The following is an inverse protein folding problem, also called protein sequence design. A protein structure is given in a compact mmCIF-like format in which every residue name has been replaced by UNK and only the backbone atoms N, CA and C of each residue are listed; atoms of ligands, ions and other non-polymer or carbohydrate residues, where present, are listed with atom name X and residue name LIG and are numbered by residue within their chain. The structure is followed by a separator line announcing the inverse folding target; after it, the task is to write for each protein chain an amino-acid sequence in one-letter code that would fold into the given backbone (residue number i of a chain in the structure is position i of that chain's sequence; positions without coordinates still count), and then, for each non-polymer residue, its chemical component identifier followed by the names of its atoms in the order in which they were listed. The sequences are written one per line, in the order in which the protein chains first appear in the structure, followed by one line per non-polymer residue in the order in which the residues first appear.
data_IF_136419968691
#
_entry.id   IF_136419968691
#
_cell.length_a   1.000
_cell.length_b   1.000
_cell.length_c   1.000
_cell.angle_alpha   90.00
_cell.angle_beta   90.00
_cell.angle_gamma   90.00
#
_symmetry.space_group_name_H-M   'P 1'
#
loop_
_entity.id
_entity.type
_entity.pdbx_description
1 polymer ?
#
# COMPACT_ATOMS: atom_id res chain seq x y z
N UNK A 1 -41.78 17.72 -36.04
CA UNK A 1 -41.43 17.07 -35.13
C UNK A 1 -39.59 16.75 -34.69
N UNK A 2 -39.88 17.44 -33.37
CA UNK A 2 -39.16 18.32 -32.53
C UNK A 2 -37.86 16.63 -32.18
N UNK A 3 -36.54 16.74 -32.27
CA UNK A 3 -36.10 15.96 -31.36
C UNK A 3 -34.89 16.76 -30.95
N UNK A 4 -35.00 17.54 -29.62
CA UNK A 4 -34.25 18.10 -28.85
C UNK A 4 -33.24 17.20 -27.73
N UNK A 5 -32.37 17.16 -28.24
CA UNK A 5 -31.48 15.72 -27.63
C UNK A 5 -30.45 16.68 -26.22
N UNK A 6 -31.22 16.79 -25.31
CA UNK A 6 -31.02 17.16 -24.35
C UNK A 6 -29.94 15.82 -23.44
N UNK A 7 -28.46 16.24 -23.77
CA UNK A 7 -27.50 15.39 -23.04
C UNK A 7 -27.20 15.71 -21.97
N UNK A 8 -27.66 14.96 -21.18
CA UNK A 8 -27.50 15.27 -19.44
C UNK A 8 -26.32 14.77 -19.29
N UNK A 9 -25.06 16.53 -19.35
CA UNK A 9 -23.28 15.79 -18.85
C UNK A 9 -23.85 16.17 -16.94
N UNK A 10 -23.80 14.45 -16.46
CA UNK A 10 -23.56 14.51 -15.20
C UNK A 10 -21.82 14.88 -15.01
N UNK A 11 -21.57 15.78 -13.81
CA UNK A 11 -20.56 16.42 -13.35
C UNK A 11 -19.74 15.21 -12.88
N UNK A 12 -18.50 14.27 -13.52
CA UNK A 12 -17.79 13.30 -12.94
C UNK A 12 -17.13 13.87 -11.84
N UNK A 13 -17.40 14.09 -10.27
CA UNK A 13 -16.76 14.92 -9.52
C UNK A 13 -15.45 13.85 -9.28
N UNK A 14 -14.51 14.40 -10.60
CA UNK A 14 -12.91 14.18 -10.21
C UNK A 14 -12.29 14.13 -8.89
N UNK A 15 -12.92 13.52 -7.54
CA UNK A 15 -12.39 13.99 -6.40
C UNK A 15 -10.43 13.33 -6.66
N UNK A 16 -9.41 14.15 -6.15
CA UNK A 16 -8.55 14.44 -6.17
C UNK A 16 -8.33 13.22 -5.37
N UNK A 17 -7.25 12.27 -5.80
CA UNK A 17 -6.83 11.08 -4.78
C UNK A 17 -6.02 12.11 -3.74
N UNK A 18 -6.90 12.02 -2.32
CA UNK A 18 -6.18 12.52 -0.99
C UNK A 18 -4.68 11.62 -1.35
N UNK A 19 -3.82 12.13 -0.72
CA UNK A 19 -2.99 11.55 -0.14
C UNK A 19 -3.23 10.69 0.92
N UNK A 20 -2.23 9.23 0.32
CA UNK A 20 -2.33 8.21 2.12
C UNK A 20 -1.95 8.47 3.19
N UNK A 21 -2.72 8.42 4.45
CA UNK A 21 -2.14 8.64 5.68
C UNK A 21 -0.80 8.33 5.94
N UNK A 22 -0.11 9.21 6.57
CA UNK A 22 1.37 8.67 6.90
C UNK A 22 1.72 7.48 7.44
N UNK A 23 1.27 6.80 8.17
CA UNK A 23 1.22 5.27 8.51
C UNK A 23 0.59 4.77 7.59
N UNK A 24 0.34 4.28 6.65
CA UNK A 24 -1.00 3.88 5.95
C UNK A 24 0.77 3.69 4.65
N UNK A 25 0.74 4.95 4.37
CA UNK A 25 2.27 4.83 3.24
C UNK A 25 3.33 4.20 3.61
N UNK A 26 3.88 4.37 5.07
CA UNK A 26 4.63 3.75 5.50
C UNK A 26 4.66 2.45 5.65
N UNK A 27 4.17 1.93 5.89
CA UNK A 27 3.54 0.51 6.29
C UNK A 27 3.85 -0.03 5.12
N UNK A 28 2.88 0.69 3.86
CA UNK A 28 3.11 -0.34 2.17
C UNK A 28 5.03 0.10 1.35
N UNK A 29 5.25 1.42 1.99
CA UNK A 29 6.59 1.33 1.27
C UNK A 29 7.24 -0.07 2.47
N UNK A 30 7.52 -0.19 3.58
CA UNK A 30 8.23 -1.29 4.55
C UNK A 30 7.73 -2.69 3.73
N UNK A 31 6.42 -3.36 3.88
CA UNK A 31 6.11 -3.97 2.84
C UNK A 31 6.55 -4.32 1.67
N UNK A 32 6.65 -3.64 1.11
CA UNK A 32 7.30 -3.97 -0.59
C UNK A 32 8.66 -3.88 -0.52
N UNK A 33 9.52 -3.46 0.41
CA UNK A 33 10.78 -3.39 0.54
C UNK A 33 10.80 -4.88 0.84
N UNK A 34 10.46 -5.25 2.05
CA UNK A 34 10.33 -6.40 2.78
C UNK A 34 10.12 -7.45 1.54
N UNK A 35 9.13 -7.36 0.51
CA UNK A 35 8.86 -8.63 -0.41
C UNK A 35 10.18 -8.14 -1.57
N UNK A 36 10.76 -7.16 -1.50
CA UNK A 36 11.56 -7.14 -2.57
C UNK A 36 12.81 -8.00 -2.18
N UNK A 37 13.12 -7.10 -1.14
CA UNK A 37 14.71 -7.94 -0.65
C UNK A 37 14.65 -9.49 -0.09
N UNK A 38 13.33 -9.90 0.68
CA UNK A 38 13.69 -11.42 0.80
C UNK A 38 13.40 -12.10 0.08
N UNK A 39 12.97 -11.60 -1.48
CA UNK A 39 13.17 -12.29 -2.44
C UNK A 39 14.70 -12.68 -3.58
N UNK A 40 15.58 -11.52 -2.82
CA UNK A 40 16.39 -11.71 -3.65
C UNK A 40 17.70 -12.42 -3.29
N UNK A 41 18.76 -13.08 -4.08
CA UNK A 41 19.72 -13.77 -4.08
C UNK A 41 21.02 -13.81 -3.79
N UNK A 42 21.11 -13.91 -2.50
CA UNK A 42 22.38 -12.87 -1.54
C UNK A 42 24.07 -13.89 -2.35
N UNK A 43 24.53 -13.65 -3.96
CA UNK A 43 25.16 -14.25 -4.66
C UNK A 43 26.37 -13.94 -3.94
N UNK A 44 26.80 -12.83 -3.23
CA UNK A 44 28.13 -12.51 -2.43
C UNK A 44 28.14 -12.20 -1.75
N UNK A 45 29.41 -12.09 -0.35
CA UNK A 45 29.09 -11.47 1.02
C UNK A 45 28.96 -10.26 0.84
N UNK A 46 29.10 -9.03 0.27
CA UNK A 46 28.51 -8.21 0.15
C UNK A 46 27.39 -7.77 -0.15
N UNK A 47 26.89 -8.19 -0.86
CA UNK A 47 25.05 -8.80 -1.45
C UNK A 47 24.28 -9.34 -0.31
N UNK A 48 24.97 -10.16 0.73
CA UNK A 48 24.08 -11.00 1.65
C UNK A 48 24.15 -10.09 2.48
N UNK A 49 25.21 -9.45 3.08
CA UNK A 49 25.26 -8.30 4.11
C UNK A 49 24.13 -7.08 3.95
N UNK A 50 23.74 -6.92 3.17
CA UNK A 50 22.98 -5.51 2.23
C UNK A 50 22.06 -6.13 2.65
N UNK A 51 21.34 -6.97 2.06
CA UNK A 51 20.21 -7.92 1.90
C UNK A 51 20.14 -8.21 3.66
N UNK A 52 20.43 -8.50 4.01
CA UNK A 52 20.12 -8.82 5.48
C UNK A 52 19.37 -7.73 6.29
N UNK A 53 20.81 -6.63 6.52
CA UNK A 53 19.85 -4.96 7.03
C UNK A 53 19.25 -4.52 6.27
N UNK A 54 19.02 -4.58 5.16
CA UNK A 54 17.70 -4.01 4.37
C UNK A 54 16.14 -4.95 5.10
N UNK A 55 16.50 -6.60 5.11
CA UNK A 55 15.45 -7.15 5.20
C UNK A 55 15.08 -6.94 7.14
N UNK A 56 16.22 -6.90 7.69
CA UNK A 56 15.88 -6.22 9.63
C UNK A 56 15.11 -5.02 9.33
N UNK A 57 15.91 -3.79 8.29
CA UNK A 57 14.81 -2.97 8.46
C UNK A 57 13.22 -2.70 8.12
N UNK A 58 13.09 -3.34 7.24
CA UNK A 58 12.15 -3.03 6.29
C UNK A 58 10.58 -4.28 6.98
N UNK A 59 11.54 -5.29 7.33
CA UNK A 59 10.59 -6.76 7.30
C UNK A 59 9.55 -6.29 9.22
N UNK A 60 10.54 -5.81 9.87
CA UNK A 60 10.29 -5.38 11.61
C UNK A 60 8.59 -4.88 11.80
N UNK A 61 8.14 -5.89 12.48
CA UNK A 61 6.77 -5.46 13.24
C UNK A 61 5.61 -5.24 12.05
N UNK A 62 5.76 -5.64 10.89
CA UNK A 62 5.27 -5.69 9.69
C UNK A 62 3.67 -5.80 9.82
N UNK A 63 3.89 -7.48 10.46
CA UNK A 63 2.09 -8.01 10.84
C UNK A 63 1.72 -6.83 12.13
N UNK A 64 2.62 -6.93 13.00
CA UNK A 64 1.97 -5.83 14.21
C UNK A 64 1.68 -4.78 13.87
N UNK A 65 2.21 -3.90 13.03
CA UNK A 65 1.92 -2.50 12.24
C UNK A 65 0.44 -2.78 11.39
N UNK A 66 0.26 -4.08 10.45
CA UNK A 66 -0.85 -4.32 10.03
C UNK A 66 -2.12 -4.42 10.80
N UNK A 67 -2.03 -5.10 11.66
CA UNK A 67 -3.43 -5.33 12.31
C UNK A 67 -3.84 -3.65 13.32
N UNK A 68 -2.46 -3.43 13.26
CA UNK A 68 -3.47 -1.93 13.95
C UNK A 68 -3.64 -0.89 13.13
N UNK A 69 -2.91 -1.10 11.75
CA UNK A 69 -3.59 -0.06 10.60
C UNK A 69 -5.27 -0.65 10.41
N UNK A 70 -5.19 -2.07 10.21
CA UNK A 70 -6.96 -2.65 10.39
C UNK A 70 -8.26 -2.19 11.25
N UNK A 71 -7.14 -1.83 12.48
CA UNK A 71 -8.26 -1.79 13.40
C UNK A 71 -8.66 -0.60 13.79
N UNK A 72 -7.39 0.50 13.30
CA UNK A 72 -7.53 2.14 13.00
C UNK A 72 -8.60 2.14 12.11
N UNK A 73 -8.36 1.60 10.91
CA UNK A 73 -9.25 2.08 9.63
C UNK A 73 -10.29 1.32 9.28
N UNK A 74 -11.30 0.43 10.48
CA UNK A 74 -11.65 -0.36 10.23
C UNK A 74 -13.18 0.57 9.44
N UNK A 75 -13.62 1.33 9.63
CA UNK A 75 -14.67 1.40 8.67
C UNK A 75 -14.15 2.35 7.58
N UNK A 76 -13.54 2.56 7.45
CA UNK A 76 -12.78 3.47 5.97
C UNK A 76 -12.31 2.33 5.11
N UNK A 77 -12.98 1.68 4.03
CA UNK A 77 -13.37 0.49 3.27
C UNK A 77 -11.96 0.91 2.24
N UNK A 78 -11.93 1.96 1.58
CA UNK A 78 -11.03 2.64 0.40
C UNK A 78 -9.72 2.80 1.02
N UNK A 79 -9.18 2.95 2.47
CA UNK A 79 -7.91 2.39 3.54
C UNK A 79 -7.58 1.13 3.36
N UNK A 80 -8.77 0.41 4.28
CA UNK A 80 -8.27 -1.18 4.28
C UNK A 80 -8.31 -1.97 2.92
N UNK A 81 -8.96 -1.56 1.67
CA UNK A 81 -8.15 -1.90 0.13
C UNK A 81 -6.95 -2.03 0.52
N UNK A 82 -5.70 -0.88 0.79
CA UNK A 82 -4.67 -0.99 0.49
C UNK A 82 -3.95 -2.61 1.82
N UNK A 83 -4.46 -2.53 2.52
CA UNK A 83 -4.25 -3.88 3.67
C UNK A 83 -4.71 -5.04 3.08
N UNK A 84 -5.72 -4.94 2.36
CA UNK A 84 -5.94 -6.34 1.47
C UNK A 84 -5.12 -6.34 0.36
N UNK A 85 -4.39 -5.52 -0.72
CA UNK A 85 -3.89 -5.53 -1.67
C UNK A 85 -2.35 -5.76 -0.89
N UNK A 86 -1.87 -5.50 0.33
CA UNK A 86 -0.29 -5.70 1.28
C UNK A 86 -1.21 -7.03 1.92
N UNK A 87 -1.33 -8.53 2.11
CA UNK A 87 -1.91 -9.47 2.94
C UNK A 87 -0.32 -9.77 3.88
N UNK A 88 -0.52 -10.73 4.73
CA UNK A 88 0.30 -10.88 6.11
C UNK A 88 1.64 -11.30 5.05
N UNK A 89 3.09 -11.36 5.10
CA UNK A 89 4.06 -12.24 4.64
C UNK A 89 4.44 -13.17 5.17
#
# INVERSE_FOLDING_TARGET
MPYLLLALTLPVAAGSPQPLPEDLAAFIQDYENCEHFSGEEPYDEERRAFLNEQIEQSCTDLETQRRALSQRYAGQAELLQHLHDHPPL
#
